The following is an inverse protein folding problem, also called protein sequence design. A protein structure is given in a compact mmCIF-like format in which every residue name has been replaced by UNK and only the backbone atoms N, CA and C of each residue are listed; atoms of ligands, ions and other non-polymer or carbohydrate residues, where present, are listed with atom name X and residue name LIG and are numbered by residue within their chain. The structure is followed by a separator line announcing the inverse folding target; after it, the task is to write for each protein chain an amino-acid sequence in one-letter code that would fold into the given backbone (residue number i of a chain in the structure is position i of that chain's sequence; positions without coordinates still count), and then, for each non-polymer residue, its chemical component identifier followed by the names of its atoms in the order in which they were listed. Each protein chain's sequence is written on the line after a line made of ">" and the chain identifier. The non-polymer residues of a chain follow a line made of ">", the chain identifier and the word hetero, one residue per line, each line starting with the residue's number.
data_IF_804861055130
#
_entry.id   IF_804861055130
#
_cell.length_a   1.000
_cell.length_b   1.000
_cell.length_c   1.000
_cell.angle_alpha   90.00
_cell.angle_beta   90.00
_cell.angle_gamma   90.00
#
_symmetry.space_group_name_H-M   'P 1'
#
loop_
_entity.id
_entity.type
_entity.pdbx_description
1 polymer ?
#
# COMPACT_ATOMS: atom_id res chain seq x y z
N UNK A 1 4.30 2.34 -13.53
CA UNK A 1 5.28 2.99 -13.83
C UNK A 1 6.19 1.36 -13.76
N UNK A 2 6.91 0.57 -14.48
CA UNK A 2 8.35 0.05 -14.16
C UNK A 2 9.39 0.84 -14.28
N UNK A 3 9.87 -0.09 -13.33
CA UNK A 3 11.64 0.01 -12.73
C UNK A 3 11.77 0.34 -13.94
N UNK A 4 13.57 1.21 -14.05
CA UNK A 4 14.52 1.36 -15.14
C UNK A 4 15.08 0.03 -15.33
N UNK A 5 15.42 -0.76 -14.41
CA UNK A 5 15.90 -1.78 -14.68
C UNK A 5 15.16 -3.15 -14.21
N UNK A 6 14.92 -4.11 -14.76
CA UNK A 6 14.11 -5.02 -14.39
C UNK A 6 14.83 -6.47 -13.46
N UNK A 7 13.77 -6.27 -12.18
CA UNK A 7 14.56 -6.95 -11.09
C UNK A 7 14.82 -5.97 -10.15
N UNK A 8 15.34 -4.77 -10.56
CA UNK A 8 16.14 -4.12 -9.50
C UNK A 8 15.44 -2.68 -9.11
N UNK A 9 15.55 -2.13 -8.30
CA UNK A 9 14.41 -1.01 -7.54
C UNK A 9 16.19 0.01 -7.36
N UNK A 10 16.10 0.82 -7.66
CA UNK A 10 16.72 2.56 -7.40
C UNK A 10 16.49 3.25 -7.13
N UNK A 11 17.11 4.54 -6.72
CA UNK A 11 16.48 5.81 -6.44
C UNK A 11 15.87 6.28 -7.63
N UNK A 12 16.39 6.02 -9.19
CA UNK A 12 16.08 7.20 -10.13
C UNK A 12 14.39 6.32 -10.39
N UNK A 13 14.20 5.09 -10.14
CA UNK A 13 12.76 4.82 -9.81
C UNK A 13 11.97 5.55 -9.17
N UNK A 14 12.36 6.24 -8.04
CA UNK A 14 11.77 6.96 -7.36
C UNK A 14 11.21 8.41 -7.62
N UNK A 15 11.99 8.84 -8.79
CA UNK A 15 12.68 9.90 -9.55
C UNK A 15 11.37 9.76 -10.85
N UNK A 16 10.62 8.36 -11.53
CA UNK A 16 10.55 8.40 -12.23
C UNK A 16 8.82 8.37 -11.61
N UNK A 17 8.41 7.97 -10.99
CA UNK A 17 7.24 8.01 -10.17
C UNK A 17 6.64 9.32 -9.93
N UNK A 18 7.54 10.01 -9.21
CA UNK A 18 7.49 11.53 -8.90
C UNK A 18 7.34 12.25 -9.88
N UNK A 19 7.94 11.90 -11.32
CA UNK A 19 7.64 12.52 -12.74
C UNK A 19 6.32 12.58 -13.32
N UNK A 20 5.89 11.02 -13.60
CA UNK A 20 4.78 10.65 -13.70
C UNK A 20 3.19 11.76 -12.94
N UNK A 21 3.54 12.02 -11.46
CA UNK A 21 2.38 12.42 -11.29
C UNK A 21 2.35 13.94 -11.49
N UNK A 22 1.14 13.94 -11.76
CA UNK A 22 0.73 15.33 -12.28
C UNK A 22 1.31 16.84 -11.21
N UNK A 23 1.50 17.80 -11.49
CA UNK A 23 1.87 18.74 -10.78
C UNK A 23 0.88 19.31 -9.49
N UNK A 24 -0.60 19.26 -9.65
CA UNK A 24 -2.09 19.62 -9.18
C UNK A 24 -1.68 18.47 -7.85
N UNK A 25 -1.59 17.14 -7.65
CA UNK A 25 -1.50 16.14 -6.71
C UNK A 25 -0.13 16.47 -6.09
N UNK A 26 0.80 16.90 -6.25
CA UNK A 26 2.15 17.07 -6.03
C UNK A 26 2.57 17.85 -4.02
N UNK A 27 1.66 18.50 -3.97
CA UNK A 27 1.81 18.91 -2.81
C UNK A 27 1.38 18.31 -1.68
N UNK A 28 -0.02 17.60 -1.98
CA UNK A 28 -0.51 16.73 -0.89
C UNK A 28 -0.20 15.16 -1.21
N UNK A 29 0.84 14.62 -2.23
CA UNK A 29 1.16 13.65 -2.46
C UNK A 29 1.82 12.91 -1.08
N UNK A 30 1.44 11.46 -0.96
CA UNK A 30 2.22 10.60 0.31
C UNK A 30 2.91 9.46 -0.31
N UNK A 31 3.74 8.83 -0.17
CA UNK A 31 4.07 7.74 -0.08
C UNK A 31 3.63 6.46 0.37
N UNK A 32 3.28 5.58 0.23
CA UNK A 32 3.28 4.57 0.45
C UNK A 32 3.67 3.15 0.04
N UNK A 33 4.33 2.35 0.96
CA UNK A 33 4.95 1.10 0.91
C UNK A 33 5.57 0.13 1.48
N UNK A 34 6.08 -0.98 1.55
CA UNK A 34 6.75 -1.79 2.58
C UNK A 34 8.54 -1.17 2.49
N UNK A 35 8.58 -1.58 3.87
CA UNK A 35 9.84 -1.13 4.31
C UNK A 35 11.08 -1.31 3.53
N UNK A 36 10.97 -2.97 2.90
CA UNK A 36 11.73 -2.94 1.90
C UNK A 36 12.15 -2.21 0.64
N UNK A 37 11.07 -1.66 -0.14
CA UNK A 37 11.18 -0.76 -0.84
C UNK A 37 11.54 0.19 -0.16
N UNK A 38 11.29 1.16 0.65
CA UNK A 38 11.88 1.88 0.89
C UNK A 38 13.01 1.69 1.24
N UNK A 39 13.96 0.87 1.85
CA UNK A 39 15.16 0.82 1.98
C UNK A 39 15.79 0.47 0.44
N UNK A 40 15.25 -0.05 -0.70
CA UNK A 40 16.01 -0.48 -2.02
C UNK A 40 16.05 1.69 -2.39
N UNK A 41 14.72 2.00 -2.40
CA UNK A 41 14.55 3.36 -3.20
C UNK A 41 16.08 3.98 -2.62
N UNK A 42 16.62 4.22 -1.73
CA UNK A 42 17.25 4.78 -0.68
C UNK A 42 18.44 4.47 -1.16
N UNK A 43 19.05 3.37 -0.97
CA UNK A 43 20.15 2.48 -1.01
C UNK A 43 21.08 2.44 -2.03
N UNK A 44 20.81 3.55 -3.20
CA UNK A 44 20.99 3.53 -4.64
C UNK A 44 22.72 3.99 -4.33
N UNK A 45 23.28 3.81 -5.67
CA UNK A 45 24.49 3.97 -5.41
C UNK A 45 25.25 5.67 -5.30
N UNK A 46 23.95 6.12 -5.98
CA UNK A 46 24.14 7.97 -6.36
C UNK A 46 23.75 8.72 -4.94
N UNK A 47 23.38 8.14 -3.85
CA UNK A 47 22.95 8.93 -2.80
C UNK A 47 21.58 9.89 -2.59
N UNK A 48 20.83 9.91 -3.37
CA UNK A 48 19.56 10.84 -3.03
C UNK A 48 18.84 10.47 -2.12
N UNK A 49 19.03 9.26 -1.23
CA UNK A 49 18.39 9.01 0.08
C UNK A 49 19.66 8.39 1.43
N UNK A 50 20.66 9.55 1.36
CA UNK A 50 21.22 9.11 2.49
C UNK A 50 20.41 8.55 3.89
N UNK A 51 19.70 7.50 3.89
CA UNK A 51 19.37 7.54 5.34
C UNK A 51 20.03 8.46 6.74
N UNK A 52 19.61 9.01 7.04
CA UNK A 52 20.43 9.54 8.48
C UNK A 52 19.85 8.37 8.99
N UNK A 53 20.58 7.36 9.27
CA UNK A 53 20.79 6.75 10.62
C UNK A 53 20.77 7.07 11.88
N UNK A 54 21.44 8.50 11.71
CA UNK A 54 21.11 9.17 13.15
C UNK A 54 19.83 9.62 13.65
N UNK A 55 18.75 9.94 12.96
CA UNK A 55 17.55 10.26 13.23
C UNK A 55 16.55 9.26 13.45
N UNK A 56 15.78 9.11 14.46
CA UNK A 56 14.85 8.21 15.10
C UNK A 56 13.86 8.51 13.81
N UNK A 57 13.81 7.56 12.90
CA UNK A 57 12.20 7.25 11.65
C UNK A 57 12.45 7.46 10.54
N UNK A 58 11.79 7.28 10.05
CA UNK A 58 11.96 7.20 8.58
C UNK A 58 11.16 8.63 8.01
N UNK A 59 12.93 9.52 7.09
CA UNK A 59 12.76 10.40 6.53
C UNK A 59 12.18 10.94 5.76
N UNK A 60 11.57 11.78 4.80
CA UNK A 60 10.85 12.12 3.82
C UNK A 60 11.45 11.62 2.63
N UNK A 61 10.95 10.95 1.54
CA UNK A 61 11.56 10.37 0.42
C UNK A 61 10.88 11.67 -0.89
N UNK A 62 12.22 12.34 -1.48
CA UNK A 62 11.54 13.18 -2.43
C UNK A 62 11.27 14.75 -1.81
N UNK A 63 11.24 14.79 -0.14
CA UNK A 63 10.26 15.91 0.78
C UNK A 63 9.04 15.54 0.45
N UNK A 64 8.48 14.24 0.64
CA UNK A 64 7.19 13.58 1.00
C UNK A 64 7.41 12.87 2.08
N UNK A 65 6.21 12.86 2.45
CA UNK A 65 6.24 11.80 3.88
C UNK A 65 5.79 10.38 3.20
N UNK A 66 6.49 9.23 3.94
CA UNK A 66 6.60 7.72 3.31
C UNK A 66 5.66 7.52 4.78
N UNK A 67 4.90 6.74 4.54
CA UNK A 67 4.16 5.73 5.21
C UNK A 67 4.28 3.96 5.10
N UNK A 68 4.23 3.60 5.65
CA UNK A 68 5.33 2.05 6.00
C UNK A 68 4.19 1.28 6.01
N UNK A 69 3.85 -0.20 5.44
CA UNK A 69 2.97 -1.21 6.06
C UNK A 69 3.26 -2.14 5.67
N UNK A 70 3.06 -3.27 6.64
CA UNK A 70 3.44 -4.65 6.31
C UNK A 70 2.43 -5.45 5.39
N UNK A 71 1.49 -4.79 4.97
CA UNK A 71 0.55 -5.09 4.02
C UNK A 71 0.75 -4.68 2.44
N UNK A 72 1.26 -3.90 2.43
CA UNK A 72 2.10 -3.48 1.30
C UNK A 72 3.30 -4.59 0.44
N UNK A 73 3.24 -5.09 -0.38
CA UNK A 73 4.07 -6.22 -0.81
C UNK A 73 5.44 -5.96 -0.71
N UNK A 74 6.25 -6.73 -0.27
CA UNK A 74 8.01 -6.42 -0.12
C UNK A 74 8.59 -6.63 -1.74
N UNK A 75 9.58 -5.73 -1.88
CA UNK A 75 10.69 -6.32 -2.89
C UNK A 75 11.66 -7.59 -2.53
N UNK A 76 11.50 -8.78 -3.42
CA UNK A 76 11.99 -9.81 -3.21
C UNK A 76 13.00 -10.04 -4.36
N UNK A 77 13.69 -8.60 -4.89
CA UNK A 77 14.29 -9.15 -6.20
C UNK A 77 14.22 -9.99 -7.39
N UNK A 78 12.77 -10.75 -7.67
CA UNK A 78 12.58 -11.30 -8.15
C UNK A 78 11.85 -10.60 -9.46
N UNK A 79 11.85 -11.01 -10.73
CA UNK A 79 10.79 -9.95 -11.80
C UNK A 79 9.51 -10.92 -11.45
N UNK A 80 8.48 -9.77 -11.45
CA UNK A 80 7.09 -10.52 -11.26
C UNK A 80 6.36 -9.26 -11.02
N UNK A 81 4.72 -9.15 -11.77
CA UNK A 81 4.05 -8.04 -11.41
C UNK A 81 3.42 -8.20 -10.37
N UNK A 82 4.20 -7.22 -9.39
CA UNK A 82 4.03 -7.01 -8.43
C UNK A 82 3.49 -4.69 -8.32
N UNK A 83 2.85 -4.58 -7.15
CA UNK A 83 2.87 -3.07 -7.07
C UNK A 83 3.41 -2.90 -5.98
N UNK A 84 4.46 -2.32 -6.00
CA UNK A 84 5.45 -2.56 -4.73
C UNK A 84 5.42 -0.88 -4.13
N UNK A 85 4.98 0.47 -4.63
CA UNK A 85 4.78 1.53 -4.06
C UNK A 85 4.02 1.93 -4.97
N UNK A 86 2.80 3.04 -4.09
CA UNK A 86 1.94 3.97 -4.32
C UNK A 86 2.51 5.98 -3.92
N UNK A 87 2.62 6.66 -5.02
CA UNK A 87 2.19 7.62 -4.43
C UNK A 87 1.23 8.87 -4.86
N UNK A 88 0.51 9.41 -4.22
CA UNK A 88 -0.68 9.91 -4.96
C UNK A 88 -1.00 10.55 -3.87
N UNK A 89 -2.21 11.38 -4.10
CA UNK A 89 -3.01 11.96 -3.10
C UNK A 89 -4.00 11.33 -2.57
N UNK A 90 -3.66 10.73 -1.08
CA UNK A 90 -5.01 9.97 -1.14
C UNK A 90 -6.45 11.19 -0.10
N UNK A 91 -6.12 11.69 -0.28
CA UNK A 91 -7.28 12.42 0.39
C UNK A 91 -8.69 12.52 -1.16
N UNK A 92 -8.03 11.78 -2.35
CA UNK A 92 -8.71 11.29 -3.09
C UNK A 92 -9.33 9.88 -3.19
N UNK A 93 -8.81 9.46 -2.12
CA UNK A 93 -9.54 7.98 -1.87
C UNK A 93 -10.82 7.75 -0.97
N UNK A 94 -11.68 7.06 -1.24
CA UNK A 94 -13.05 7.33 -0.57
C UNK A 94 -13.38 5.82 -0.25
N UNK A 95 -13.60 5.94 0.98
CA UNK A 95 -14.37 4.71 1.96
C UNK A 95 -15.71 4.91 2.34
N UNK A 96 -16.37 3.89 1.49
CA UNK A 96 -17.79 3.71 1.79
C UNK A 96 -18.32 2.70 2.68
N UNK A 97 -18.41 2.75 4.17
CA UNK A 97 -19.34 1.49 4.83
C UNK A 97 -20.66 2.01 4.26
N UNK A 98 -20.80 0.83 3.80
CA UNK A 98 -22.55 0.66 3.54
C UNK A 98 -23.78 0.71 4.89
N UNK A 99 -23.11 -0.60 5.58
CA UNK A 99 -23.43 -1.07 7.10
C UNK A 99 -22.71 -1.17 8.06
N UNK A 100 -22.85 -0.61 9.16
CA UNK A 100 -21.60 -1.03 10.36
C UNK A 100 -22.21 -2.58 10.61
N UNK A 101 -20.54 -2.70 11.77
CA UNK A 101 -20.85 -4.29 11.66
C UNK A 101 -22.16 -4.65 13.10
N UNK A 102 -22.65 -5.03 11.78
CA UNK A 102 -23.70 -6.61 13.09
C UNK A 102 -23.57 -7.71 13.33
N UNK A 103 -23.81 -8.15 14.58
CA UNK A 103 -23.37 -9.06 15.24
C UNK A 103 -24.44 -9.77 15.99
N UNK A 104 -24.69 -11.06 15.03
CA UNK A 104 -25.98 -11.63 15.36
C UNK A 104 -25.48 -13.26 16.35
N UNK A 105 -26.00 -13.57 17.53
CA UNK A 105 -26.31 -14.85 17.87
C UNK A 105 -26.59 -15.71 17.21
N UNK A 106 -26.18 -16.72 16.99
CA UNK A 106 -26.65 -18.22 16.40
C UNK A 106 -26.50 -19.40 17.25
N UNK A 107 -27.92 -19.40 17.96
CA UNK A 107 -28.33 -20.37 18.94
C UNK A 107 -27.61 -21.78 18.41
N UNK A 108 -27.61 -22.18 17.45
CA UNK A 108 -27.50 -23.38 17.01
C UNK A 108 -26.45 -23.37 15.23
N UNK A 109 -25.60 -24.18 15.78
CA UNK A 109 -24.44 -24.36 14.50
C UNK A 109 -25.09 -25.49 14.21
N UNK A 110 -24.79 -25.81 13.00
CA UNK A 110 -25.06 -27.33 11.91
C UNK A 110 -23.57 -27.90 11.48
N UNK A 111 -23.46 -29.60 11.89
CA UNK A 111 -22.39 -30.12 10.87
C UNK A 111 -23.18 -29.36 9.38
N UNK A 112 -21.87 -30.27 8.07
CA UNK A 112 -22.19 -30.27 6.75
C UNK A 112 -23.32 -30.56 6.37
N UNK A 113 -23.49 -32.05 7.16
CA UNK A 113 -24.58 -32.87 6.94
C UNK A 113 -25.91 -32.28 7.81
N UNK A 114 -26.05 -31.27 8.19
CA UNK A 114 -27.43 -30.86 8.88
C UNK A 114 -27.84 -31.22 10.21
N UNK A 115 -26.87 -31.85 10.77
CA UNK A 115 -26.76 -32.20 11.85
C UNK A 115 -26.57 -31.01 13.18
N UNK A 116 -27.43 -31.31 14.28
CA UNK A 116 -26.85 -30.01 15.49
C UNK A 116 -25.17 -30.25 15.54
N UNK A 117 -24.31 -29.06 15.93
CA UNK A 117 -23.14 -29.56 16.40
C UNK A 117 -23.22 -29.14 17.96
N UNK A 118 -24.24 -28.83 18.37
CA UNK A 118 -24.21 -28.45 19.96
C UNK A 118 -23.71 -27.43 20.80
N UNK A 119 -22.73 -26.47 19.56
CA UNK A 119 -22.16 -25.21 19.55
C UNK A 119 -23.08 -23.90 19.53
N UNK A 120 -22.45 -23.12 20.38
CA UNK A 120 -23.43 -21.31 19.59
C UNK A 120 -22.35 -20.75 19.06
N UNK A 121 -22.73 -19.94 17.91
CA UNK A 121 -22.24 -19.10 17.61
C UNK A 121 -22.13 -17.69 17.07
N UNK A 122 -21.41 -16.82 17.15
CA UNK A 122 -21.54 -15.16 17.29
C UNK A 122 -20.78 -14.96 15.26
N UNK A 123 -21.99 -14.52 14.64
CA UNK A 123 -21.43 -13.80 13.23
C UNK A 123 -21.48 -12.61 13.10
N UNK A 124 -20.37 -11.93 13.14
CA UNK A 124 -20.11 -10.37 12.80
C UNK A 124 -20.08 -10.24 11.17
N UNK A 125 -20.96 -9.47 10.94
CA UNK A 125 -20.53 -8.69 9.10
C UNK A 125 -20.58 -7.44 8.91
N UNK A 126 -19.64 -6.91 8.03
CA UNK A 126 -19.92 -5.32 7.94
C UNK A 126 -19.44 -5.45 6.39
N UNK A 127 -20.22 -4.26 5.52
CA UNK A 127 -19.87 -4.33 4.10
C UNK A 127 -19.01 -2.88 3.74
N UNK A 128 -17.76 -3.18 3.52
CA UNK A 128 -17.09 -1.83 3.39
C UNK A 128 -16.79 -2.05 1.70
N UNK A 129 -16.67 -0.88 1.27
CA UNK A 129 -15.94 -0.66 -0.42
C UNK A 129 -15.34 0.97 -0.27
N UNK A 130 -14.08 0.75 -1.67
CA UNK A 130 -13.35 1.75 -1.41
C UNK A 130 -12.84 1.77 -2.72
N UNK A 131 -12.80 3.00 -3.57
CA UNK A 131 -11.82 3.32 -4.80
C UNK A 131 -11.88 4.56 -4.38
N UNK A 132 -11.08 4.92 -5.45
CA UNK A 132 -10.26 6.39 -5.73
C UNK A 132 -11.63 7.19 -6.63
N UNK A 133 -11.31 8.44 -6.31
CA UNK A 133 -12.62 9.11 -7.29
C UNK A 133 -11.55 9.79 -8.70
N UNK A 134 -10.18 9.95 -8.85
CA UNK A 134 -9.32 10.21 -9.52
C UNK A 134 -8.20 9.52 -9.77
N UNK A 135 -8.01 8.65 -10.50
CA UNK A 135 -7.14 7.98 -11.18
C UNK A 135 -5.91 7.97 -11.52
N UNK A 136 -5.83 9.85 -12.09
CA UNK A 136 -4.92 10.33 -12.38
C UNK A 136 -3.88 10.78 -11.29
N UNK A 137 -4.49 10.80 -9.69
CA UNK A 137 -4.20 11.45 -8.34
C UNK A 137 -3.22 10.17 -7.70
N UNK A 138 -2.97 9.44 -8.86
CA UNK A 138 -1.82 7.83 -8.10
C UNK A 138 -1.07 7.30 -8.92
N UNK A 139 -0.19 6.97 -9.08
CA UNK A 139 0.85 6.32 -9.53
C UNK A 139 1.62 5.28 -8.34
N UNK A 140 1.03 4.10 -9.55
CA UNK A 140 1.86 2.71 -9.43
C UNK A 140 3.42 2.44 -9.53
N UNK A 141 4.23 2.23 -8.85
CA UNK A 141 5.42 1.80 -9.10
C UNK A 141 5.04 0.01 -8.67
N UNK A 142 5.35 -0.51 -10.48
CA UNK A 142 5.08 -2.63 -10.16
C UNK A 142 6.79 -2.76 -10.67
N UNK A 143 6.93 -3.52 -10.56
CA UNK A 143 7.76 -4.84 -10.19
C UNK A 143 7.18 -5.40 -11.54
N UNK A 144 8.38 -5.47 -13.00
CA UNK A 144 7.89 -5.98 -14.02
C UNK A 144 8.78 -6.94 -14.50
#
# INVERSE_FOLDING_TARGET
>A
VNPTTDGALGPEDALVVWKNLPERYRPRSTWFMDVTVESQLRTGADGYGSRDLSSEGIGPLLGKRVLLSDYAPAFSGTTGASNLAILGDFSRYVIAQRVGMSVEFIPHVFHSDGTPKGQRGWLAWARVGADSVDDNGFILLQNA
#
